data_IF_940731456481
#
_entry.id   IF_940731456481
#
_cell.length_a   1.000
_cell.length_b   1.000
_cell.length_c   1.000
_cell.angle_alpha   90.00
_cell.angle_beta   90.00
_cell.angle_gamma   90.00
#
_symmetry.space_group_name_H-M   'P 1'
#
loop_
_entity.id
_entity.type
_entity.pdbx_description
1 polymer ?
#
# COMPACT_ATOMS: atom_id res chain seq x y z
N UNK A 1 -20.10 0.95 -6.78
CA UNK A 1 -18.88 0.69 -6.47
C UNK A 1 -18.21 -0.42 -5.72
N UNK A 2 -18.02 -1.35 -6.16
CA UNK A 2 -17.95 -2.49 -5.42
C UNK A 2 -17.26 -2.73 -4.16
N UNK A 3 -17.83 -3.01 -3.40
CA UNK A 3 -17.86 -2.88 -1.70
C UNK A 3 -17.32 -4.41 -0.90
N UNK A 4 -16.49 -4.75 -0.53
CA UNK A 4 -15.84 -6.02 0.34
C UNK A 4 -16.83 -6.23 1.37
N UNK A 5 -17.39 -5.27 1.63
CA UNK A 5 -18.64 -5.31 2.96
C UNK A 5 -19.60 -6.18 2.64
N UNK A 6 -20.19 -5.75 0.92
CA UNK A 6 -21.43 -6.32 1.09
C UNK A 6 -21.26 -7.26 -0.12
N UNK A 7 -19.93 -8.09 -0.95
CA UNK A 7 -19.83 -8.62 -1.56
C UNK A 7 -19.92 -10.00 -0.81
N UNK A 8 -20.46 -11.30 -1.58
CA UNK A 8 -20.28 -12.23 -1.10
C UNK A 8 -19.23 -13.27 -0.90
N UNK A 9 -18.69 -13.63 -0.03
CA UNK A 9 -17.03 -14.01 0.42
C UNK A 9 -16.34 -14.72 -0.51
N UNK A 10 -16.52 -15.45 -1.13
CA UNK A 10 -16.39 -16.43 -2.75
C UNK A 10 -16.13 -15.36 -3.64
N UNK A 11 -16.79 -14.53 -4.05
CA UNK A 11 -16.45 -13.43 -4.95
C UNK A 11 -14.89 -12.28 -4.73
N UNK A 12 -15.31 -12.09 -3.62
CA UNK A 12 -14.48 -11.16 -2.77
C UNK A 12 -12.97 -11.72 -3.03
N UNK A 13 -12.85 -13.21 -2.87
CA UNK A 13 -11.29 -13.58 -2.80
C UNK A 13 -10.70 -13.49 -4.78
N UNK A 14 -11.59 -13.72 -5.47
CA UNK A 14 -11.37 -13.46 -6.49
C UNK A 14 -11.15 -12.11 -7.43
N UNK A 15 -12.26 -10.98 -6.39
CA UNK A 15 -11.96 -9.75 -6.58
C UNK A 15 -10.69 -9.53 -6.59
N UNK A 16 -10.08 -9.84 -5.28
CA UNK A 16 -9.21 -9.33 -4.96
C UNK A 16 -7.60 -9.56 -6.00
N UNK A 17 -7.94 -10.81 -6.24
CA UNK A 17 -7.16 -11.68 -6.53
C UNK A 17 -7.07 -10.84 -8.38
N UNK A 18 -7.74 -10.68 -9.10
CA UNK A 18 -8.37 -9.76 -10.44
C UNK A 18 -7.77 -8.05 -10.19
N UNK A 19 -7.70 -7.65 -9.31
CA UNK A 19 -7.45 -6.39 -8.97
C UNK A 19 -6.03 -5.77 -8.83
N UNK A 20 -5.08 -6.71 -8.09
CA UNK A 20 -3.80 -6.45 -7.87
C UNK A 20 -3.04 -6.36 -9.55
N UNK A 21 -3.30 -7.22 -10.39
CA UNK A 21 -2.96 -7.31 -11.45
C UNK A 21 -2.95 -6.52 -12.76
N UNK A 22 -4.64 -5.54 -12.17
CA UNK A 22 -4.91 -3.83 -13.06
C UNK A 22 -4.01 -3.10 -12.74
N UNK A 23 -3.15 -2.50 -11.57
CA UNK A 23 -2.72 -1.19 -11.26
C UNK A 23 -1.80 -1.18 -12.27
N UNK A 24 -1.98 -0.01 -12.81
CA UNK A 24 -0.69 0.66 -14.10
C UNK A 24 0.22 1.58 -13.78
N UNK A 25 -0.14 2.47 -12.70
CA UNK A 25 1.02 4.10 -12.62
C UNK A 25 1.52 2.60 -11.36
N UNK A 26 0.95 1.97 -10.88
CA UNK A 26 1.50 1.67 -9.16
C UNK A 26 1.84 0.13 -10.05
N UNK A 27 2.12 0.24 -10.89
CA UNK A 27 2.41 -1.51 -10.93
C UNK A 27 3.47 -1.76 -10.11
N UNK A 28 4.94 -1.02 -10.00
CA UNK A 28 5.67 -1.50 -9.23
C UNK A 28 5.42 -1.63 -7.56
N UNK A 29 4.25 -0.88 -7.18
CA UNK A 29 3.54 -1.46 -5.96
C UNK A 29 3.30 -2.60 -5.78
N UNK A 30 2.59 -3.87 -6.95
CA UNK A 30 2.84 -5.28 -6.79
C UNK A 30 3.76 -5.88 -6.76
N UNK A 31 4.76 -6.19 -6.68
CA UNK A 31 5.94 -6.44 -6.13
C UNK A 31 6.00 -5.81 -4.55
N UNK A 32 6.06 -4.81 -4.13
CA UNK A 32 5.53 -4.47 -2.59
C UNK A 32 5.10 -5.72 -1.68
N UNK A 33 5.97 -5.84 -0.69
CA UNK A 33 5.98 -6.73 0.43
C UNK A 33 4.50 -7.28 0.96
N UNK A 34 3.42 -5.66 0.99
CA UNK A 34 1.98 -6.00 1.81
C UNK A 34 1.10 -6.62 0.38
N UNK A 35 1.25 -6.15 -1.18
CA UNK A 35 0.15 -6.14 -2.08
C UNK A 35 0.68 -7.97 -2.31
N UNK A 36 1.18 -7.96 -2.27
CA UNK A 36 1.82 -9.24 -2.83
C UNK A 36 1.43 -10.60 -1.74
N UNK A 37 1.32 -10.35 -0.47
CA UNK A 37 1.07 -10.78 0.60
C UNK A 37 -0.36 -11.05 0.45
N UNK A 38 -1.03 -9.81 0.40
CA UNK A 38 -2.48 -10.14 0.24
C UNK A 38 -3.15 -11.30 -0.82
N UNK A 39 -2.22 -11.21 -2.30
CA UNK A 39 -2.36 -11.89 -3.50
C UNK A 39 -2.40 -13.13 -2.73
N UNK A 40 -1.09 -13.52 -2.36
CA UNK A 40 -0.65 -14.89 -1.43
C UNK A 40 -1.79 -15.61 -0.69
N UNK A 41 -2.42 -14.69 0.35
CA UNK A 41 -3.39 -14.76 1.43
C UNK A 41 -4.94 -15.12 0.32
N UNK A 42 -5.08 -14.24 -0.73
CA UNK A 42 -6.37 -14.54 -1.40
C UNK A 42 -6.17 -15.75 -2.22
N UNK A 43 -5.24 -16.53 -2.70
CA UNK A 43 -4.37 -17.98 -3.52
C UNK A 43 -4.75 -18.58 -2.50
N UNK A 44 -4.17 -18.32 -1.28
CA UNK A 44 -4.41 -19.45 0.15
C UNK A 44 -5.82 -19.97 0.20
N UNK A 45 -6.49 -19.03 0.34
CA UNK A 45 -7.99 -18.80 0.91
C UNK A 45 -8.70 -19.57 -0.40
N UNK A 46 -8.44 -19.23 -1.83
CA UNK A 46 -9.25 -20.33 -2.68
C UNK A 46 -8.85 -21.60 -2.83
N UNK A 47 -7.44 -21.86 -2.38
CA UNK A 47 -6.69 -23.45 -2.37
C UNK A 47 -8.02 -23.82 -1.48
N UNK A 48 -8.38 -23.23 -0.44
CA UNK A 48 -9.01 -23.81 0.93
C UNK A 48 -7.69 -23.98 1.82
N UNK A 49 -6.61 -23.88 1.92
CA UNK A 49 -5.26 -23.78 3.10
C UNK A 49 -5.57 -22.51 4.21
N UNK A 50 -6.23 -22.72 4.99
CA UNK A 50 -6.90 -21.49 6.23
C UNK A 50 -5.29 -21.50 7.20
N UNK A 51 -4.25 -22.69 6.80
CA UNK A 51 -3.15 -22.16 7.65
C UNK A 51 -2.25 -21.40 7.24
N UNK A 52 -2.25 -21.79 5.72
CA UNK A 52 -1.51 -20.54 4.76
C UNK A 52 -2.29 -19.85 4.77
N UNK A 53 -3.11 -19.14 4.45
CA UNK A 53 -4.10 -18.26 4.34
C UNK A 53 -3.85 -17.42 5.71
N UNK A 54 -4.37 -17.99 7.11
CA UNK A 54 -3.31 -17.19 7.93
C UNK A 54 -1.56 -16.70 7.73
N UNK A 55 -1.12 -17.84 7.99
CA UNK A 55 0.27 -17.65 7.73
C UNK A 55 0.72 -16.30 7.15
N UNK A 56 -0.32 -16.25 5.51
CA UNK A 56 -0.18 -15.17 4.80
C UNK A 56 -0.50 -13.51 5.23
N UNK A 57 -1.94 -13.71 6.48
CA UNK A 57 -2.34 -12.84 7.09
C UNK A 57 -1.92 -11.72 7.99
N UNK A 58 -0.83 -12.86 9.03
CA UNK A 58 0.43 -12.11 9.77
C UNK A 58 1.40 -11.79 9.07
N UNK A 59 2.12 -12.71 8.21
CA UNK A 59 2.89 -11.91 7.36
C UNK A 59 2.85 -11.21 6.62
N UNK A 60 1.60 -10.26 5.43
CA UNK A 60 0.95 -9.18 5.14
C UNK A 60 0.78 -7.99 6.55
N UNK A 61 0.20 -8.63 8.19
CA UNK A 61 -0.38 -7.62 8.65
C UNK A 61 1.60 -6.96 9.67
N UNK A 62 2.60 -7.96 9.43
CA UNK A 62 4.12 -7.67 10.04
C UNK A 62 4.53 -6.66 8.76
N UNK A 63 4.61 -6.86 7.13
CA UNK A 63 4.74 -5.86 6.17
C UNK A 63 3.98 -4.58 6.37
N UNK A 64 2.89 -4.21 6.57
CA UNK A 64 2.18 -3.34 7.01
C UNK A 64 2.70 -2.22 8.03
N UNK A 65 3.04 -3.21 9.15
CA UNK A 65 3.60 -2.13 10.19
C UNK A 65 5.47 -1.99 9.46
N UNK A 66 5.88 -2.80 8.66
CA UNK A 66 7.05 -2.29 8.06
C UNK A 66 7.05 -1.31 6.97
N UNK A 67 6.08 -0.86 6.36
CA UNK A 67 6.23 -0.13 4.92
C UNK A 67 6.45 1.30 4.99
N UNK A 68 6.95 1.73 6.55
CA UNK A 68 7.45 3.07 6.42
C UNK A 68 6.42 3.85 6.06
N UNK A 69 4.92 3.38 5.48
CA UNK A 69 3.68 4.44 5.91
C UNK A 69 3.06 5.06 6.75
N UNK A 70 2.94 6.25 6.45
CA UNK A 70 2.41 7.48 7.94
C UNK A 70 1.21 6.60 8.85
N UNK A 71 1.33 6.77 9.87
CA UNK A 71 0.47 6.54 10.55
C UNK A 71 -0.79 7.81 10.93
N UNK A 72 -1.98 7.52 10.19
CA UNK A 72 -3.00 8.54 9.73
C UNK A 72 -4.11 8.24 10.01
N UNK A 73 -4.65 7.54 9.37
CA UNK A 73 -6.27 6.94 9.58
C UNK A 73 -6.83 6.24 10.69
N UNK A 74 -5.83 5.56 11.46
CA UNK A 74 -6.24 4.67 12.52
C UNK A 74 -6.42 3.07 11.91
N UNK A 75 -6.08 3.21 10.84
CA UNK A 75 -5.86 1.77 10.09
C UNK A 75 -5.08 1.26 9.07
N UNK A 76 -4.20 0.47 9.79
CA UNK A 76 -2.76 0.11 8.75
C UNK A 76 -2.38 -0.47 7.37
N UNK A 77 -3.48 -0.80 6.79
CA UNK A 77 -3.73 -1.38 5.69
C UNK A 77 -4.66 0.19 4.60
N UNK A 78 -5.39 1.20 5.59
CA UNK A 78 -5.81 1.93 4.56
C UNK A 78 -4.68 3.32 4.37
N UNK A 79 -3.39 2.99 5.49
CA UNK A 79 -2.10 3.94 5.91
C UNK A 79 -1.47 3.69 4.99
N UNK A 80 -1.56 2.23 4.28
CA UNK A 80 -0.61 1.75 3.20
C UNK A 80 -1.14 2.46 1.85
N UNK A 81 -2.50 2.58 1.51
CA UNK A 81 -2.49 2.61 0.37
C UNK A 81 -2.56 4.17 0.10
N UNK A 82 -3.29 4.80 1.51
CA UNK A 82 -2.75 6.11 1.15
C UNK A 82 -0.91 6.75 0.93
N UNK A 83 -0.05 5.77 1.24
CA UNK A 83 1.56 6.04 1.37
C UNK A 83 1.45 6.00 -0.16
N UNK A 84 0.47 4.85 -0.86
CA UNK A 84 1.30 4.51 -2.19
C UNK A 84 0.47 5.65 -3.37
N UNK A 85 -0.47 6.28 -2.64
CA UNK A 85 -0.83 7.15 -3.88
C UNK A 85 -0.10 8.64 -3.42
N UNK A 86 0.54 8.79 -2.24
CA UNK A 86 0.50 10.39 -1.89
C UNK A 86 2.13 10.32 -1.86
N UNK A 87 3.07 9.22 -0.77
CA UNK A 87 4.18 9.53 -0.19
C UNK A 87 4.80 8.76 -1.80
N UNK A 88 4.88 7.61 -2.29
CA UNK A 88 5.03 6.92 -2.98
C UNK A 88 5.45 7.98 -4.28
N UNK A 89 6.72 8.13 -5.05
CA UNK A 89 6.93 8.40 -6.12
C UNK A 89 6.52 7.45 -6.99
N UNK A 90 5.65 8.35 -8.00
CA UNK A 90 5.04 7.20 -9.29
C UNK A 90 4.46 8.15 -10.15
N UNK A 91 5.08 8.16 -11.95
CA UNK A 91 4.63 8.68 -12.80
C UNK A 91 3.58 9.85 -12.96
N UNK A 92 2.51 9.65 -12.45
CA UNK A 92 1.57 10.45 -12.26
C UNK A 92 1.64 11.81 -11.69
N UNK A 93 2.72 11.46 -10.16
CA UNK A 93 3.03 12.35 -9.23
C UNK A 93 3.93 13.44 -10.25
N UNK A 94 4.92 12.97 -10.63
CA UNK A 94 5.94 13.32 -11.25
C UNK A 94 5.81 14.11 -12.30
N UNK A 95 4.60 13.75 -13.46
CA UNK A 95 4.13 14.50 -13.84
C UNK A 95 3.42 15.68 -13.82
N UNK A 96 2.45 15.42 -12.62
CA UNK A 96 1.54 16.59 -11.93
C UNK A 96 2.39 18.15 -11.46
N UNK A 97 3.71 17.42 -10.88
CA UNK A 97 4.93 18.23 -10.07
C UNK A 97 5.56 18.98 -11.66
N UNK A 98 5.94 18.44 -12.80
CA UNK A 98 6.08 18.93 -13.83
C UNK A 98 5.15 20.16 -14.51
N UNK A 99 4.22 20.25 -14.14
CA UNK A 99 3.01 21.33 -13.94
C UNK A 99 1.99 20.65 -15.58
N UNK A 100 2.38 19.48 -16.26
CA UNK A 100 1.87 18.31 -17.18
C UNK A 100 0.71 17.94 -16.83
N UNK A 101 -0.53 17.93 -18.05
CA UNK A 101 -1.63 16.81 -17.66
C UNK A 101 -1.48 16.09 -19.11
N UNK A 102 -0.55 15.09 -19.30
CA UNK A 102 -0.92 14.00 -19.87
C UNK A 102 -2.08 12.97 -19.71
N UNK A 103 -3.12 12.52 -20.44
CA UNK A 103 -4.47 12.38 -20.50
C UNK A 103 -3.92 11.15 -20.62
N UNK A 104 -3.28 10.10 -20.83
CA UNK A 104 -3.19 8.90 -20.65
C UNK A 104 -2.82 8.31 -19.34
N UNK A 105 -2.21 9.31 -18.89
CA UNK A 105 -1.70 8.79 -17.24
C UNK A 105 -2.66 9.18 -16.70
N UNK A 106 -3.39 9.89 -16.46
CA UNK A 106 -4.97 10.84 -15.98
C UNK A 106 -5.57 9.74 -16.38
N UNK A 107 -6.04 8.84 -17.15
CA UNK A 107 -6.81 7.86 -17.27
C UNK A 107 -6.57 6.66 -16.50
N UNK A 108 -5.24 6.09 -16.46
CA UNK A 108 -4.51 5.11 -15.86
C UNK A 108 -4.31 5.52 -14.41
N UNK A 109 -3.99 6.50 -14.38
CA UNK A 109 -4.48 7.05 -12.36
C UNK A 109 -5.79 6.78 -11.89
N UNK A 110 -7.11 7.29 -12.92
CA UNK A 110 -8.34 7.42 -12.43
C UNK A 110 -8.66 5.33 -12.32
N UNK A 111 -8.14 4.88 -13.25
CA UNK A 111 -8.14 3.44 -13.08
C UNK A 111 -7.71 2.76 -11.58
N UNK A 112 -6.68 3.20 -11.72
CA UNK A 112 -5.99 2.70 -10.49
C UNK A 112 -6.46 3.08 -8.98
N UNK A 113 -6.66 4.33 -8.82
CA UNK A 113 -7.27 4.98 -7.53
C UNK A 113 -8.92 4.65 -7.86
N UNK A 114 -9.61 3.91 -8.61
CA UNK A 114 -10.50 3.01 -8.80
C UNK A 114 -10.44 1.66 -8.08
N UNK A 115 -9.60 0.86 -8.57
CA UNK A 115 -8.79 -0.35 -7.78
C UNK A 115 -8.26 0.28 -6.33
N UNK A 116 -7.63 1.09 -6.03
CA UNK A 116 -7.56 1.26 -4.25
C UNK A 116 -8.81 1.51 -4.03
N UNK A 117 -9.51 2.38 -4.46
CA UNK A 117 -11.03 2.59 -3.59
C UNK A 117 -11.96 1.67 -3.07
N UNK A 118 -12.15 0.63 -4.51
CA UNK A 118 -12.46 -0.96 -3.66
C UNK A 118 -11.51 -1.57 -2.58
N UNK A 119 -10.12 -1.42 -2.67
CA UNK A 119 -9.54 -2.15 -2.19
C UNK A 119 -9.10 -1.62 -0.80
N UNK A 120 -9.60 -0.24 -0.58
CA UNK A 120 -9.97 0.55 0.79
C UNK A 120 -10.70 -0.08 1.86
N UNK A 121 -11.92 -0.50 1.20
CA UNK A 121 -13.30 -0.93 1.68
C UNK A 121 -13.39 -2.41 2.78
N UNK A 122 -11.27 -3.34 2.31
CA UNK A 122 -11.34 -4.23 2.83
C UNK A 122 -10.98 -4.20 4.27
N UNK A 123 -11.15 -5.05 5.08
CA UNK A 123 -10.79 -5.41 6.54
C UNK A 123 -10.26 -6.42 6.47
N UNK A 124 -9.76 -6.83 7.65
CA UNK A 124 -8.90 -8.20 8.38
C UNK A 124 -10.04 -9.04 8.91
N UNK A 125 -11.42 -8.25 9.01
CA UNK A 125 -12.06 -9.38 9.75
C UNK A 125 -13.15 -10.09 8.05
N UNK A 126 -12.74 -9.12 6.97
CA UNK A 126 -13.16 -9.50 5.55
C UNK A 126 -12.57 -10.43 5.15
N UNK A 127 -11.21 -10.63 5.04
CA UNK A 127 -9.96 -11.83 5.07
C UNK A 127 -11.02 -12.85 6.00
N UNK A 128 -10.62 -12.82 7.15
CA UNK A 128 -11.31 -13.91 7.86
C UNK A 128 -12.73 -14.46 7.25
N UNK A 129 -13.77 -13.50 7.26
CA UNK A 129 -14.91 -14.42 6.68
C UNK A 129 -15.32 -15.34 5.40
N UNK A 130 -14.21 -14.53 4.39
CA UNK A 130 -13.92 -15.19 3.29
C UNK A 130 -12.92 -16.77 3.69
N UNK A 131 -12.36 -16.85 4.64
CA UNK A 131 -11.46 -17.99 4.69
C UNK A 131 -12.38 -18.81 5.63
N UNK A 132 -12.94 -18.15 6.75
CA UNK A 132 -14.45 -19.44 6.99
C UNK A 132 -15.17 -19.53 5.98
N UNK A 133 -15.77 -19.01 5.42
CA UNK A 133 -17.11 -19.55 4.30
C UNK A 133 -16.15 -20.75 3.31
N UNK A 134 -14.94 -20.26 3.01
CA UNK A 134 -14.43 -21.42 2.11
C UNK A 134 -13.59 -22.81 2.63
N UNK A 135 -13.73 -22.56 4.09
CA UNK A 135 -13.20 -24.08 4.56
C UNK A 135 -14.44 -24.50 4.93
N UNK A 136 -15.71 -23.92 5.45
CA UNK A 136 -17.60 -24.39 5.60
C UNK A 136 -17.41 -25.08 3.98
N UNK A 137 -17.54 -24.38 2.92
CA UNK A 137 -17.64 -24.94 1.41
C UNK A 137 -16.81 -26.34 1.36
N UNK A 138 -15.89 -26.45 1.50
CA UNK A 138 -14.68 -27.56 1.31
C UNK A 138 -15.37 -28.63 2.54
N UNK A 139 -16.30 -28.52 3.85
CA UNK A 139 -16.34 -29.47 4.50
C UNK A 139 -17.65 -30.10 4.11
N UNK A 140 -18.08 -28.92 3.68
CA UNK A 140 -19.80 -29.83 2.84
C UNK A 140 -19.43 -29.87 1.63
N UNK A 141 -18.65 -29.55 1.25
CA UNK A 141 -18.36 -30.98 -0.31
C UNK A 141 -18.04 -32.52 0.39
N UNK A 142 -18.89 -33.08 -0.31
CA UNK A 142 -18.13 -35.05 0.20
C UNK A 142 -17.42 -35.17 -0.39
N UNK A 143 -16.27 -34.96 0.59
CA UNK A 143 -15.08 -35.71 0.22
C UNK A 143 -15.09 -37.22 -0.29
N UNK A 144 -15.97 -38.18 0.05
CA UNK A 144 -16.35 -39.31 -0.99
C UNK A 144 -17.32 -39.19 -1.75
N UNK A 145 -17.48 -38.24 -3.14
CA UNK A 145 -18.10 -38.56 -4.45
C UNK A 145 -17.03 -39.62 -4.46
N UNK A 146 -16.77 -40.75 -4.06
CA UNK A 146 -16.11 -42.41 -4.41
C UNK A 146 -17.05 -42.53 -5.74
N UNK A 147 -16.44 -42.15 -6.74
CA UNK A 147 -16.46 -42.89 -8.08
C UNK A 147 -18.00 -43.60 -8.50
N UNK A 148 -19.80 -43.65 -8.33
CA UNK A 148 -20.32 -45.04 -7.75
C UNK A 148 -20.03 -45.64 -9.23
N UNK A 149 -20.03 -45.05 -10.68
CA UNK A 149 -19.05 -45.79 -11.65
C UNK A 149 -17.81 -46.81 -11.35
N UNK A 150 -16.75 -45.98 -10.43
CA UNK A 150 -16.01 -46.73 -10.05
C UNK A 150 -16.25 -47.89 -9.24
N UNK A 151 -16.82 -47.36 -8.70
CA UNK A 151 -17.83 -49.00 -7.67
C UNK A 151 -18.36 -49.99 -8.43
N UNK A 152 -18.95 -49.04 -9.13
CA UNK A 152 -20.13 -50.13 -10.00
C UNK A 152 -19.10 -51.42 -10.61
N UNK A 153 -18.49 -50.29 -11.24
CA UNK A 153 -17.10 -50.74 -12.84
C UNK A 153 -16.60 -52.54 -11.95
N UNK A 154 -16.07 -51.96 -10.42
CA UNK A 154 -15.24 -53.33 -9.87
C UNK A 154 -16.00 -54.28 -9.80
N UNK A 155 -17.48 -53.94 -9.04
CA UNK A 155 -18.51 -54.85 -9.17
C UNK A 155 -19.44 -55.55 -10.03
N UNK A 156 -19.04 -55.14 -11.22
CA UNK A 156 -19.67 -56.08 -12.49
C UNK A 156 -18.54 -56.63 -13.13
N UNK A 157 -17.17 -56.71 -12.46
CA UNK A 157 -16.47 -57.43 -13.70
C UNK A 157 -15.98 -58.91 -12.54
N UNK A 158 -15.74 -57.90 -11.18
CA UNK A 158 -15.99 -59.09 -10.08
C UNK A 158 -16.73 -59.46 -9.61
N UNK A 159 -17.67 -60.46 -10.34
CA UNK A 159 -18.84 -61.35 -9.70
C UNK A 159 -18.42 -62.57 -8.36
N UNK A 160 -18.24 -61.82 -7.08
CA UNK A 160 -18.45 -62.28 -6.09
C UNK A 160 -18.40 -61.64 -5.12
N UNK A 161 -19.22 -62.01 -3.75
CA UNK A 161 -18.26 -61.73 -2.58
C UNK A 161 -17.61 -61.69 -1.70
N UNK A 162 -16.67 -60.75 -1.60
CA UNK A 162 -15.16 -60.14 -1.18
C UNK A 162 -15.42 -60.19 0.27
N UNK A 163 -15.93 -60.69 1.66
CA UNK A 163 -15.50 -60.56 2.92
C UNK A 163 -14.35 -60.33 2.97
N UNK A 164 -13.71 -59.50 3.60
CA UNK A 164 -12.47 -58.39 3.45
C UNK A 164 -11.66 -59.96 4.69
N UNK A 165 -10.69 -60.79 4.39
CA UNK A 165 -10.05 -61.81 5.61
C UNK A 165 -8.50 -60.28 5.20
N UNK A 166 -7.70 -60.24 6.55
CA UNK A 166 -6.90 -59.27 6.92
C UNK A 166 -5.51 -60.71 5.82
N UNK A 167 -4.88 -60.15 5.16
CA UNK A 167 -3.69 -60.45 4.48
C UNK A 167 -2.59 -59.56 5.21
N UNK A 168 -1.98 -60.52 6.05
CA UNK A 168 -0.52 -60.33 6.50
C UNK A 168 0.68 -60.44 5.31
N UNK A 169 1.43 -59.54 5.74
CA UNK A 169 2.55 -59.09 4.51
C UNK A 169 1.81 -58.16 3.40
N UNK A 170 1.77 -57.05 3.31
CA UNK A 170 2.46 -56.36 2.36
C UNK A 170 3.57 -55.47 2.65
N UNK A 171 4.25 -55.39 1.77
CA UNK A 171 5.56 -54.26 1.96
C UNK A 171 5.56 -52.79 2.16
N UNK A 172 5.76 -52.28 2.63
CA UNK A 172 5.63 -51.46 3.14
C UNK A 172 5.75 -49.88 1.83
N UNK A 173 4.49 -50.20 1.12
CA UNK A 173 4.73 -49.10 -0.72
C UNK A 173 4.89 -48.17 0.81
N UNK A 174 5.62 -46.70 -0.14
CA UNK A 174 6.00 -45.07 -0.10
C UNK A 174 4.57 -44.64 0.10
N UNK A 175 4.66 -43.79 1.73
CA UNK A 175 3.01 -43.39 2.09
C UNK A 175 3.62 -42.08 0.85
N UNK A 176 1.98 -41.95 -0.13
CA UNK A 176 2.46 -40.77 -0.47
C UNK A 176 2.43 -39.49 0.74
N UNK A 177 3.15 -38.73 0.49
CA UNK A 177 3.41 -37.63 1.00
C UNK A 177 2.02 -36.74 1.73
N UNK A 178 1.80 -37.06 2.96
CA UNK A 178 0.68 -36.41 3.50
C UNK A 178 0.69 -35.51 3.27
N UNK A 179 -0.38 -34.32 2.54
CA UNK A 179 -0.53 -33.22 2.08
C UNK A 179 -0.46 -32.68 4.13
N UNK A 180 0.05 -31.48 3.87
CA UNK A 180 0.14 -31.06 5.37
C UNK A 180 -0.88 -30.91 5.94
N UNK A 181 -0.90 -31.25 7.78
CA UNK A 181 -1.86 -31.56 8.36
C UNK A 181 -3.43 -30.08 8.61
N UNK A 182 -4.34 -30.32 7.68
CA UNK A 182 -5.40 -29.61 7.69
C UNK A 182 -5.78 -29.87 8.66
N UNK A 183 -5.48 -28.71 9.13
CA UNK A 183 -6.59 -28.02 10.71
C UNK A 183 -7.97 -29.04 10.76
N UNK A 184 -8.23 -30.03 11.08
CA UNK A 184 -9.88 -30.16 11.24
C UNK A 184 -10.86 -28.97 11.48
N UNK A 185 -10.15 -28.01 12.05
CA UNK A 185 -10.92 -27.14 12.56
C UNK A 185 -10.18 -25.70 12.05
N UNK A 186 -10.97 -24.57 11.66
CA UNK A 186 -10.91 -23.55 11.23
C UNK A 186 -9.97 -22.65 12.42
N UNK A 187 -9.00 -21.85 12.26
CA UNK A 187 -8.95 -21.29 13.30
C UNK A 187 -9.40 -20.01 13.89
N UNK A 188 -9.28 -19.53 15.20
CA UNK A 188 -10.45 -18.89 15.76
C UNK A 188 -10.19 -17.27 15.12
N UNK A 189 -11.69 -16.70 15.15
CA UNK A 189 -11.30 -14.75 15.14
C UNK A 189 -10.36 -14.34 15.61
N UNK A 190 -9.99 -14.98 16.46
CA UNK A 190 -9.18 -14.00 17.81
C UNK A 190 -7.53 -13.77 17.34
N UNK A 191 -7.71 -15.28 16.91
CA UNK A 191 -5.97 -15.33 15.32
C UNK A 191 -6.11 -14.14 14.44
N UNK A 192 -6.63 -13.94 14.27
CA UNK A 192 -6.91 -12.54 12.57
C UNK A 192 -6.38 -11.29 13.62
N UNK A 193 -5.46 -10.86 14.25
CA UNK A 193 -5.37 -9.28 14.46
C UNK A 193 -5.68 -8.29 13.49
N UNK A 194 -7.18 -7.67 14.34
CA UNK A 194 -7.15 -6.63 13.60
C UNK A 194 -6.36 -5.33 13.31
N UNK A 195 -6.41 -4.69 12.07
CA UNK A 195 -5.28 -3.87 11.52
C UNK A 195 -5.69 -2.53 11.92
N UNK A 196 -6.58 -2.30 13.01
CA UNK A 196 -7.09 -0.93 13.37
C UNK A 196 -6.68 -1.02 14.39
N UNK A 197 -6.01 0.74 14.77
CA UNK A 197 -5.11 0.95 16.11
C UNK A 197 -5.46 1.94 16.66
N UNK A 198 -6.23 2.86 16.11
CA UNK A 198 -6.26 3.73 17.10
C UNK A 198 -7.55 4.83 16.15
N UNK A 199 -7.46 6.59 16.48
CA UNK A 199 -8.08 6.96 16.28
C UNK A 199 -7.25 7.85 15.21
N UNK A 200 -7.93 8.78 13.95
CA UNK A 200 -7.39 9.53 13.00
C UNK A 200 -6.22 10.64 13.47
N UNK A 201 -4.75 10.32 13.44
CA UNK A 201 -3.79 11.36 14.23
C UNK A 201 -2.84 11.24 13.79
N UNK A 202 -2.05 12.54 13.30
CA UNK A 202 -1.12 12.57 11.88
C UNK A 202 0.16 12.75 12.81
N UNK A 203 0.51 11.54 12.86
CA UNK A 203 1.96 10.95 13.41
C UNK A 203 2.95 11.89 12.63
N UNK A 204 4.00 12.14 12.69
CA UNK A 204 5.18 12.99 11.93
C UNK A 204 4.83 14.01 11.93
N UNK A 205 6.01 15.15 11.31
CA UNK A 205 5.83 16.27 10.94
C UNK A 205 6.13 16.60 9.05
N UNK A 206 5.36 16.84 8.86
CA UNK A 206 5.63 17.46 6.87
C UNK A 206 5.44 18.62 6.77
N UNK A 207 6.03 19.55 5.74
CA UNK A 207 5.88 20.81 5.37
C UNK A 207 4.73 21.34 5.14
N UNK A 208 3.91 20.26 4.55
CA UNK A 208 2.98 20.17 3.44
C UNK A 208 1.57 19.98 4.57
N UNK A 209 1.51 19.97 5.53
CA UNK A 209 1.05 19.12 6.71
C UNK A 209 -0.51 19.70 6.36
N UNK A 210 -0.82 20.85 6.41
CA UNK A 210 -2.39 21.45 6.24
C UNK A 210 -2.85 21.48 5.15
N UNK A 211 -2.35 21.25 4.07
CA UNK A 211 -2.93 20.73 2.63
C UNK A 211 -2.95 19.23 2.46
N UNK A 212 -1.88 18.34 2.85
CA UNK A 212 -2.20 17.12 3.06
C UNK A 212 -2.91 16.52 4.15
N UNK A 213 -3.76 16.74 4.67
CA UNK A 213 -4.48 17.16 5.82
C UNK A 213 -6.01 17.05 5.15
N UNK A 214 -6.15 18.00 4.39
CA UNK A 214 -7.63 18.10 3.41
C UNK A 214 -7.25 17.05 2.36
N UNK A 215 -5.96 16.48 2.08
CA UNK A 215 -6.51 15.61 1.01
C UNK A 215 -6.66 14.23 1.68
N UNK A 216 -6.19 14.07 2.62
CA UNK A 216 -6.37 12.91 4.09
C UNK A 216 -8.02 12.51 4.03
N UNK A 217 -8.43 13.88 4.48
CA UNK A 217 -9.74 13.72 4.79
C UNK A 217 -10.58 13.86 3.36
N UNK A 218 -10.48 14.38 2.39
CA UNK A 218 -11.23 13.98 1.48
C UNK A 218 -11.00 12.61 1.09
N UNK A 219 -9.86 12.20 0.97
CA UNK A 219 -9.81 10.50 0.74
C UNK A 219 -9.98 9.51 1.32
N UNK A 220 -10.62 9.98 2.66
CA UNK A 220 -10.89 8.94 3.92
C UNK A 220 -12.67 9.06 3.75
N UNK A 221 -13.07 10.35 3.57
CA UNK A 221 -14.63 10.62 3.53
C UNK A 221 -15.17 10.19 2.09
N UNK A 222 -14.14 10.38 0.80
CA UNK A 222 -15.71 9.94 -0.36
C UNK A 222 -15.04 8.62 -0.86
N UNK A 223 -15.95 7.97 -1.31
CA UNK A 223 -16.44 6.66 -1.31
C UNK A 223 -15.77 6.30 -2.78
N UNK A 224 -15.86 7.64 -3.74
CA UNK A 224 -15.20 6.85 -5.09
C UNK A 224 -13.79 7.79 -5.14
N UNK A 225 -12.56 7.26 -5.21
CA UNK A 225 -11.66 7.29 -5.38
C UNK A 225 -11.07 8.28 -6.86
N UNK A 226 -11.88 8.02 -7.66
CA UNK A 226 -11.64 8.15 -9.34
C UNK A 226 -11.88 9.62 -9.29
N UNK A 227 -12.35 10.53 -8.16
CA UNK A 227 -13.00 12.25 -8.34
C UNK A 227 -12.10 12.55 -7.91
N UNK A 228 -11.10 11.89 -6.99
CA UNK A 228 -10.00 12.94 -6.65
C UNK A 228 -8.52 12.95 -7.63
N UNK A 229 -8.89 12.42 -8.47
CA UNK A 229 -7.88 12.20 -9.26
C UNK A 229 -7.56 14.01 -9.94
N UNK A 230 -7.82 14.78 -9.84
CA UNK A 230 -7.76 16.62 -10.40
C UNK A 230 -7.13 17.16 -9.23
N UNK A 231 -7.71 16.69 -8.38
CA UNK A 231 -7.32 16.90 -6.68
C UNK A 231 -5.96 16.67 -6.09
N UNK A 232 -5.50 15.34 -6.43
CA UNK A 232 -4.31 14.94 -6.63
C UNK A 232 -3.15 15.76 -7.43
N UNK A 233 -3.57 16.21 -8.44
CA UNK A 233 -2.69 16.65 -9.84
C UNK A 233 -2.47 17.69 -9.17
N UNK A 234 -3.67 18.74 -8.72
CA UNK A 234 -3.80 20.40 -8.27
C UNK A 234 -2.79 20.29 -6.87
N UNK A 235 -2.70 18.86 -5.97
CA UNK A 235 -1.70 19.13 -5.11
C UNK A 235 -0.35 18.36 -5.42
N UNK A 236 0.24 17.97 -6.14
CA UNK A 236 0.79 17.53 -6.52
C UNK A 236 1.77 18.82 -7.70
N UNK A 237 1.16 19.48 -8.39
CA UNK A 237 1.91 20.29 -9.30
C UNK A 237 2.09 21.67 -7.94
N UNK A 238 0.82 21.69 -6.98
CA UNK A 238 1.53 22.82 -6.03
C UNK A 238 2.44 22.85 -4.86
N UNK A 239 2.91 21.23 -4.17
CA UNK A 239 3.97 20.87 -3.31
C UNK A 239 4.56 19.89 -3.81
N UNK A 240 4.59 19.50 -5.32
CA UNK A 240 5.70 18.54 -5.67
C UNK A 240 5.47 17.14 -5.39
N UNK A 241 6.44 16.05 -5.55
CA UNK A 241 6.16 14.88 -5.09
C UNK A 241 7.59 13.99 -4.10
N UNK A 242 7.05 12.78 -3.69
CA UNK A 242 8.09 12.28 -2.71
C UNK A 242 8.95 13.15 -2.31
N UNK A 243 10.23 12.83 -1.92
CA UNK A 243 10.81 13.54 -0.66
C UNK A 243 10.36 14.94 -0.49
N UNK A 244 10.14 15.27 -1.39
CA UNK A 244 10.07 16.91 -1.60
C UNK A 244 8.49 17.20 -1.07
N UNK A 245 7.85 16.73 -0.35
CA UNK A 245 6.61 16.52 0.39
C UNK A 245 6.84 17.34 1.66
N UNK A 246 8.00 15.82 2.23
CA UNK A 246 8.35 15.81 3.99
C UNK A 246 9.37 17.30 3.85
N UNK A 247 10.43 17.32 3.04
CA UNK A 247 11.42 18.78 3.30
C UNK A 247 11.32 18.94 1.77
N UNK A 248 11.77 20.62 2.48
CA UNK A 248 11.85 21.50 1.47
C UNK A 248 13.37 21.85 1.13
N UNK A 249 14.04 21.49 2.21
CA UNK A 249 15.22 21.83 2.14
C UNK A 249 16.23 20.34 1.93
N UNK A 250 17.10 20.81 1.33
CA UNK A 250 18.00 19.53 0.86
C UNK A 250 19.58 19.86 0.61
N UNK A 251 20.35 19.63 0.74
CA UNK A 251 21.78 19.38 0.60
C UNK A 251 22.28 18.52 -0.30
N UNK A 252 23.17 18.71 -0.95
CA UNK A 252 23.37 17.39 -1.76
C UNK A 252 25.36 17.26 -1.76
N UNK A 253 25.64 15.99 -1.54
CA UNK A 253 26.77 15.43 -0.54
C UNK A 253 27.18 14.64 -1.29
N UNK A 254 28.02 13.99 -1.98
CA UNK A 254 28.59 13.19 -3.11
C UNK A 254 27.58 12.66 -3.96
N UNK A 255 27.00 13.33 -4.62
CA UNK A 255 26.03 13.22 -5.08
C UNK A 255 24.48 12.54 -4.92
N UNK A 256 23.88 12.45 -3.98
CA UNK A 256 22.83 12.67 -3.19
C UNK A 256 22.44 13.18 -2.86
N UNK A 257 20.76 13.99 -2.96
CA UNK A 257 20.22 14.53 -2.80
C UNK A 257 19.73 13.78 -1.15
N UNK A 258 20.35 14.94 0.37
CA UNK A 258 19.76 14.06 1.20
C UNK A 258 18.87 15.17 1.88
N UNK A 259 17.78 15.05 2.61
CA UNK A 259 17.13 16.68 3.25
C UNK A 259 17.72 17.12 4.46
N UNK A 260 18.01 18.04 4.93
CA UNK A 260 18.61 19.04 5.56
C UNK A 260 17.62 19.97 6.81
N UNK A 261 17.62 18.72 7.65
CA UNK A 261 17.01 18.91 8.77
C UNK A 261 17.54 20.37 9.69
N UNK A 262 16.79 21.30 9.49
CA UNK A 262 16.48 22.36 10.41
C UNK A 262 16.53 21.90 11.93
N UNK A 263 17.12 22.46 12.41
CA UNK A 263 17.48 22.48 13.96
C UNK A 263 16.03 23.49 14.21
N UNK A 264 15.46 23.61 15.21
CA UNK A 264 14.06 24.29 15.42
C UNK A 264 15.02 25.48 16.30
N UNK A 265 14.83 26.92 15.35
CA UNK A 265 15.50 27.89 15.80
C UNK A 265 15.21 29.16 14.69
N UNK A 266 14.09 30.06 15.11
CA UNK A 266 14.44 31.13 13.72
C UNK A 266 15.68 31.97 13.42
N UNK A 267 16.19 31.59 12.21
CA UNK A 267 17.23 32.27 11.96
C UNK A 267 17.20 33.90 12.13
N UNK A 268 18.05 33.95 12.99
CA UNK A 268 17.96 35.42 13.79
C UNK A 268 18.14 36.50 12.57
N UNK A 269 16.87 37.79 11.78
CA UNK A 269 17.48 38.17 11.24
C UNK A 269 18.41 39.39 11.47
N UNK A 270 19.40 39.34 10.80
CA UNK A 270 21.02 40.08 11.17
C UNK A 270 20.58 41.26 10.18
N UNK A 271 20.46 42.77 11.25
CA UNK A 271 19.93 43.79 10.27
C UNK A 271 21.48 44.57 9.82
N UNK A 272 22.12 43.87 9.46
CA UNK A 272 23.51 44.25 8.65
C UNK A 272 23.58 43.93 7.46
N UNK A 273 23.04 42.76 7.38
CA UNK A 273 22.70 41.90 6.10
C UNK A 273 21.44 42.52 5.15
N UNK A 274 20.09 43.80 5.33
CA UNK A 274 18.94 43.75 4.83
C UNK A 274 19.53 44.23 3.37
N UNK A 275 20.57 44.31 2.67
CA UNK A 275 20.59 44.92 1.47
C UNK A 275 20.85 43.42 0.75
N UNK A 276 21.55 43.01 0.97
CA UNK A 276 21.71 41.33 0.75
C UNK A 276 20.68 40.46 0.43
N UNK A 277 19.69 40.74 1.87
CA UNK A 277 18.45 39.79 2.16
C UNK A 277 17.49 40.02 0.85
N UNK A 278 17.43 41.56 0.61
CA UNK A 278 16.47 41.80 -0.26
C UNK A 278 17.19 41.56 -1.36
N UNK A 279 18.09 41.89 -2.30
CA UNK A 279 18.61 41.53 -3.63
C UNK A 279 18.45 39.57 -3.66
N UNK A 280 19.00 38.62 -2.63
CA UNK A 280 18.63 37.63 -2.84
C UNK A 280 16.95 37.50 -2.88
N UNK A 281 16.16 37.96 -1.70
CA UNK A 281 14.74 37.92 -1.86
C UNK A 281 13.91 38.30 -2.96
N UNK A 282 14.73 39.22 -4.03
CA UNK A 282 14.41 39.87 -5.04
C UNK A 282 14.47 38.75 -5.99
N UNK A 283 15.82 38.05 -6.24
CA UNK A 283 16.45 37.14 -7.29
C UNK A 283 15.19 35.64 -7.09
N UNK A 284 15.03 35.45 -5.55
CA UNK A 284 14.62 34.25 -5.54
C UNK A 284 12.79 34.66 -5.94
N UNK A 285 12.14 35.34 -5.75
CA UNK A 285 11.09 35.93 -6.43
C UNK A 285 11.12 35.91 -8.75
N UNK A 286 12.26 36.00 -8.66
CA UNK A 286 11.94 36.15 -10.22
C UNK A 286 12.23 34.34 -10.33
N UNK A 287 13.25 34.35 -10.00
CA UNK A 287 13.42 32.79 -10.12
C UNK A 287 11.92 31.87 -9.94
N UNK A 288 11.35 32.12 -9.03
CA UNK A 288 9.80 31.43 -8.89
C UNK A 288 8.79 31.65 -9.95
N UNK A 289 8.83 32.87 -10.54
CA UNK A 289 8.07 32.99 -11.50
C UNK A 289 8.49 32.84 -13.10
N UNK A 290 9.63 32.14 -13.11
CA UNK A 290 10.57 31.27 -14.55
C UNK A 290 10.77 32.13 -15.00
N UNK A 291 11.58 33.11 -15.09
CA UNK A 291 12.33 34.46 -15.19
C UNK A 291 13.86 33.43 -15.09
N UNK A 292 14.84 34.01 -16.34
CA UNK A 292 15.95 33.24 -16.28
C UNK A 292 16.74 33.41 -14.98
N UNK A 293 16.73 32.77 -13.97
CA UNK A 293 17.65 33.51 -12.88
C UNK A 293 18.86 32.54 -12.93
N UNK A 294 20.20 33.53 -12.79
CA UNK A 294 21.60 32.63 -12.85
C UNK A 294 21.96 32.18 -11.06
N UNK A 295 22.61 31.15 -10.99
CA UNK A 295 23.11 30.90 -9.81
C UNK A 295 23.77 31.65 -9.03
N UNK A 296 23.34 32.05 -7.61
CA UNK A 296 23.59 33.04 -6.61
C UNK A 296 24.99 32.65 -5.65
N UNK A 297 25.93 33.22 -5.25
CA UNK A 297 26.94 32.71 -4.74
C UNK A 297 26.80 33.64 -3.54
N UNK A 298 26.99 33.17 -1.97
CA UNK A 298 27.49 33.68 -1.14
C UNK A 298 28.41 34.09 -0.62
N UNK A 299 28.97 35.18 -0.77
CA UNK A 299 30.70 35.18 -0.21
C UNK A 299 30.76 36.09 0.63
N UNK A 300 32.17 35.78 1.47
CA UNK A 300 32.34 36.17 2.82
C UNK A 300 32.64 35.65 3.96
N UNK A 301 33.81 36.34 5.06
CA UNK A 301 34.26 36.06 5.58
C UNK A 301 33.66 34.60 6.44
N UNK A 302 34.32 33.85 7.16
CA UNK A 302 34.07 32.47 8.22
C UNK A 302 33.08 33.26 9.23
N UNK A 303 31.86 32.94 9.86
CA UNK A 303 31.35 33.88 10.71
C UNK A 303 30.23 34.77 10.52
N UNK A 304 30.25 35.24 9.58
CA UNK A 304 29.31 36.80 8.86
C UNK A 304 28.02 36.50 9.16
N UNK A 305 27.55 35.29 8.98
CA UNK A 305 26.16 34.78 9.02
C UNK A 305 25.51 34.51 7.49
N UNK A 306 26.44 34.10 6.65
CA UNK A 306 26.00 34.05 5.65
C UNK A 306 24.84 32.49 4.95
N UNK A 307 24.93 31.63 6.23
CA UNK A 307 24.68 30.21 5.85
C UNK A 307 22.94 30.83 6.78
N UNK A 308 23.00 31.54 7.94
CA UNK A 308 21.51 31.82 8.63
C UNK A 308 20.48 32.98 7.84
N UNK A 309 21.70 33.81 6.92
CA UNK A 309 20.98 34.48 5.31
C UNK A 309 20.08 33.47 4.63
N UNK A 310 21.24 32.50 4.27
CA UNK A 310 20.21 31.72 3.34
C UNK A 310 19.09 30.65 3.50
N UNK A 311 19.03 30.16 5.18
CA UNK A 311 18.47 29.24 5.51
C UNK A 311 16.90 30.09 6.39
N UNK A 312 17.36 31.41 6.10
CA UNK A 312 16.38 32.44 6.91
C UNK A 312 15.18 32.58 5.66
N UNK A 313 16.02 33.42 3.99
CA UNK A 313 15.31 32.89 2.94
C UNK A 313 14.60 31.63 2.94
N UNK A 314 15.34 30.48 2.63
CA UNK A 314 14.16 29.09 2.54
C UNK A 314 13.17 29.07 3.62
N UNK A 315 13.24 29.30 4.51
CA UNK A 315 12.16 29.36 5.58
C UNK A 315 10.95 30.64 5.22
N UNK A 316 11.37 31.39 4.32
CA UNK A 316 10.02 32.72 4.12
C UNK A 316 9.03 31.81 2.40
#
# INVERSE_FOLDING_TARGET
>A
MFSFRECAPAEGVERIASLIPRLTILQDARECAPLARLLAAASAIHAGDTLGALSCYHALSASLLSSGARRVSGDLWLDYLLWLVIERPHAFAVMAADGRMEEAERIAMRADLAILGELATLSGAHLYRMAAERHRELQLKPRHAKDNISLMSSAVWSGGSVRPAPAANAKPQQEPEAPAPFLSSMPPESEWLPWQYGEMELRDAFVSDEALEEVYIRLLETPDWRALCDDLWNFFAAYGCAPFLKDRLFHVKQNVLLPFSQHAGRYCALPFLEPERSALTEHAIRFMRGETAEPVLLAGPAGTGKTALALSLAEE
#
